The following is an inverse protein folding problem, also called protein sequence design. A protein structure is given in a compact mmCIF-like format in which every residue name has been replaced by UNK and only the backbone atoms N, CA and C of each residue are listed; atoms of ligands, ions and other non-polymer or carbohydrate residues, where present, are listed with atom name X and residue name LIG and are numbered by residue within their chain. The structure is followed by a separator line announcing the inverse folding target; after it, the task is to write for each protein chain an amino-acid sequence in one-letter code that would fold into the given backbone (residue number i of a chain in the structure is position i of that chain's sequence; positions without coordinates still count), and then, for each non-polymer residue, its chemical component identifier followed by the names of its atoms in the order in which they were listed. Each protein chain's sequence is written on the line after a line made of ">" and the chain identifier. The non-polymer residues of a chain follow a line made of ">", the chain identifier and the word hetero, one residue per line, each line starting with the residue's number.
data_IF_748538317529
#
_entry.id   IF_748538317529
#
_cell.length_a   1.000
_cell.length_b   1.000
_cell.length_c   1.000
_cell.angle_alpha   90.00
_cell.angle_beta   90.00
_cell.angle_gamma   90.00
#
_symmetry.space_group_name_H-M   'P 1'
#
loop_
_entity.id
_entity.type
_entity.pdbx_description
1 polymer ?
#
# COMPACT_ATOMS: atom_id res chain seq x y z
N UNK A 1 -48.52 -77.87 -1.77
CA UNK A 1 -49.36 -76.14 -1.17
C UNK A 1 -48.41 -75.03 -1.28
N UNK A 2 -49.13 -73.56 -1.61
CA UNK A 2 -50.21 -73.01 -1.88
C UNK A 2 -50.78 -72.00 -0.44
N UNK A 3 -50.97 -70.63 -0.86
CA UNK A 3 -51.23 -69.97 -1.97
C UNK A 3 -51.17 -68.21 -2.07
N UNK A 4 -50.93 -67.64 -3.03
CA UNK A 4 -50.93 -66.09 -2.99
C UNK A 4 -50.68 -64.87 -2.34
N UNK A 5 -50.43 -63.88 -1.99
CA UNK A 5 -50.40 -62.99 -3.36
C UNK A 5 -50.05 -61.75 -2.57
N UNK A 6 -49.61 -60.33 -3.74
CA UNK A 6 -49.99 -60.52 -5.14
C UNK A 6 -50.21 -58.58 -5.08
N UNK A 7 -49.92 -58.17 -6.15
CA UNK A 7 -50.16 -56.54 -6.54
C UNK A 7 -49.02 -55.31 -6.14
N UNK A 8 -48.58 -55.03 -6.69
CA UNK A 8 -49.01 -54.30 -8.09
C UNK A 8 -49.38 -52.39 -7.77
N UNK A 9 -49.09 -51.62 -8.57
CA UNK A 9 -48.03 -51.24 -9.75
C UNK A 9 -47.22 -49.72 -9.41
N UNK A 10 -46.62 -49.14 -9.59
CA UNK A 10 -46.63 -48.37 -11.16
C UNK A 10 -47.89 -47.44 -11.27
N UNK A 11 -47.64 -45.94 -12.30
CA UNK A 11 -46.46 -45.40 -12.35
C UNK A 11 -46.68 -43.86 -12.54
N UNK A 12 -46.28 -42.37 -11.92
CA UNK A 12 -45.62 -41.66 -13.34
C UNK A 12 -45.37 -40.48 -12.99
N UNK A 13 -44.59 -39.93 -14.17
CA UNK A 13 -44.48 -38.62 -14.36
C UNK A 13 -44.71 -37.93 -15.69
N UNK A 14 -45.06 -36.94 -16.15
CA UNK A 14 -44.65 -35.70 -15.50
C UNK A 14 -45.70 -34.51 -15.85
N UNK A 15 -45.55 -33.53 -15.59
CA UNK A 15 -45.48 -32.12 -17.07
C UNK A 15 -46.03 -30.76 -16.34
N UNK A 16 -44.89 -29.79 -17.22
CA UNK A 16 -45.01 -28.26 -16.51
C UNK A 16 -46.23 -27.23 -17.42
N UNK A 17 -46.86 -26.76 -17.73
CA UNK A 17 -47.62 -25.43 -18.47
C UNK A 17 -48.01 -24.23 -17.96
N UNK A 18 -47.37 -23.05 -18.71
CA UNK A 18 -48.22 -21.83 -18.76
C UNK A 18 -48.98 -20.78 -18.02
N UNK A 19 -48.72 -19.71 -17.74
CA UNK A 19 -49.76 -18.62 -17.97
C UNK A 19 -49.68 -17.67 -16.26
N UNK A 20 -49.88 -16.46 -16.24
CA UNK A 20 -50.10 -15.70 -17.49
C UNK A 20 -51.22 -14.78 -17.46
N UNK A 21 -51.52 -13.33 -17.78
CA UNK A 21 -52.64 -12.54 -17.58
C UNK A 21 -52.41 -11.42 -16.14
N UNK A 22 -53.27 -10.70 -16.17
CA UNK A 22 -53.30 -9.59 -16.66
C UNK A 22 -53.49 -7.82 -15.86
N UNK A 23 -53.43 -6.69 -16.78
CA UNK A 23 -53.86 -5.60 -16.26
C UNK A 23 -53.14 -4.90 -15.20
N UNK A 24 -53.60 -3.19 -15.29
CA UNK A 24 -54.14 -2.18 -16.60
C UNK A 24 -54.03 -1.17 -16.26
N UNK A 25 -53.91 -0.24 -16.58
CA UNK A 25 -54.61 1.05 -16.96
C UNK A 25 -54.01 2.64 -15.60
N UNK A 26 -53.69 3.36 -15.79
CA UNK A 26 -54.38 4.67 -16.03
C UNK A 26 -55.04 5.43 -14.68
N UNK A 27 -54.85 6.81 -14.74
CA UNK A 27 -54.32 7.93 -15.70
C UNK A 27 -54.36 9.17 -14.76
N UNK A 28 -53.70 10.55 -15.04
CA UNK A 28 -54.40 11.59 -14.81
C UNK A 28 -54.10 12.32 -13.62
N UNK A 29 -54.56 13.77 -13.37
CA UNK A 29 -54.21 15.40 -13.82
C UNK A 29 -54.40 15.97 -12.43
N UNK A 30 -54.04 17.24 -12.54
CA UNK A 30 -54.49 18.57 -12.26
C UNK A 30 -53.65 18.95 -10.89
N UNK A 31 -52.89 20.65 -10.78
CA UNK A 31 -53.13 21.70 -10.06
C UNK A 31 -54.21 21.63 -9.08
N UNK A 32 -53.59 22.42 -7.94
CA UNK A 32 -52.51 23.50 -7.64
C UNK A 32 -53.29 24.70 -7.13
N UNK A 33 -52.70 25.77 -6.78
CA UNK A 33 -52.91 27.24 -6.24
C UNK A 33 -53.03 27.17 -4.84
N UNK A 34 -53.23 28.00 -3.94
CA UNK A 34 -52.35 29.18 -3.96
C UNK A 34 -52.62 30.11 -2.43
N UNK A 35 -51.50 31.29 -2.47
CA UNK A 35 -52.02 32.30 -1.54
C UNK A 35 -51.91 32.07 0.03
N UNK A 36 -51.15 33.54 0.60
CA UNK A 36 -50.77 34.49 0.04
C UNK A 36 -49.53 35.46 1.15
N UNK A 37 -49.30 36.60 1.08
CA UNK A 37 -48.98 37.73 2.14
C UNK A 37 -47.24 37.94 1.92
N UNK A 38 -46.14 39.04 1.65
CA UNK A 38 -46.57 40.14 1.55
C UNK A 38 -46.86 40.43 3.26
N UNK A 39 -45.97 41.63 3.07
CA UNK A 39 -44.94 42.78 3.11
C UNK A 39 -43.63 42.84 4.32
N UNK A 40 -43.04 44.18 3.99
CA UNK A 40 -43.01 45.58 3.53
C UNK A 40 -41.41 45.97 3.76
N UNK A 41 -40.38 46.01 2.72
CA UNK A 41 -39.99 47.42 2.27
C UNK A 41 -39.39 48.41 2.68
N UNK A 42 -38.03 48.71 2.14
CA UNK A 42 -37.50 49.71 1.91
C UNK A 42 -36.23 50.48 3.63
N UNK A 43 -35.56 50.89 3.35
CA UNK A 43 -34.62 51.89 1.89
C UNK A 43 -33.23 52.74 3.13
N UNK A 44 -32.56 53.17 2.09
CA UNK A 44 -31.86 54.30 2.26
C UNK A 44 -30.59 54.76 3.53
N UNK A 45 -29.54 55.04 3.72
CA UNK A 45 -28.56 55.57 2.60
C UNK A 45 -27.65 57.30 3.09
N UNK A 46 -26.31 57.01 2.62
CA UNK A 46 -25.48 57.35 2.98
C UNK A 46 -24.79 57.54 4.07
N UNK A 47 -23.15 57.77 4.42
CA UNK A 47 -22.30 58.08 3.29
C UNK A 47 -21.50 59.30 3.47
N UNK A 48 -20.21 59.21 3.94
CA UNK A 48 -19.17 60.09 4.16
C UNK A 48 -17.77 59.39 3.76
N UNK A 49 -16.69 60.37 3.71
CA UNK A 49 -15.20 59.26 3.62
C UNK A 49 -14.12 61.06 3.59
N UNK A 50 -13.07 60.19 3.63
CA UNK A 50 -11.97 60.85 3.07
C UNK A 50 -10.70 60.48 2.92
N UNK A 51 -9.85 60.14 1.76
CA UNK A 51 -8.46 60.46 1.11
C UNK A 51 -7.05 59.90 2.16
N UNK A 52 -6.46 59.03 1.32
CA UNK A 52 -5.32 58.56 1.40
C UNK A 52 -4.43 58.41 0.33
N UNK A 53 -3.07 58.90 0.41
CA UNK A 53 -2.51 58.55 -0.69
C UNK A 53 -1.10 57.26 -0.73
N UNK A 54 -0.63 56.90 -1.60
CA UNK A 54 0.45 56.19 -1.33
C UNK A 54 0.82 54.89 -2.35
N UNK A 55 2.08 54.92 -2.42
CA UNK A 55 2.64 54.20 -3.62
C UNK A 55 2.96 52.71 -2.85
N UNK A 56 2.95 51.60 -3.29
CA UNK A 56 3.83 50.26 -2.55
C UNK A 56 3.36 48.62 -3.46
N UNK A 57 4.08 48.57 -4.58
CA UNK A 57 4.52 47.09 -4.78
C UNK A 57 3.40 45.71 -4.51
N UNK A 58 3.24 44.94 -5.59
CA UNK A 58 2.38 43.87 -5.12
C UNK A 58 3.55 42.63 -4.62
N UNK A 59 3.64 42.32 -4.03
CA UNK A 59 4.59 41.21 -3.20
C UNK A 59 3.62 39.69 -2.64
N UNK A 60 3.31 39.32 -3.42
CA UNK A 60 2.45 37.64 -3.38
C UNK A 60 2.80 37.19 -2.01
N UNK A 61 2.73 36.94 -0.60
CA UNK A 61 3.04 36.44 0.73
C UNK A 61 3.29 34.88 0.04
N UNK A 62 4.00 34.14 -0.03
CA UNK A 62 3.77 32.60 0.09
C UNK A 62 3.63 32.13 1.41
N UNK A 63 3.07 31.08 1.25
CA UNK A 63 2.49 30.10 2.72
C UNK A 63 3.39 29.25 2.78
N UNK A 64 5.04 29.30 3.28
CA UNK A 64 5.79 27.97 3.38
C UNK A 64 5.60 27.85 5.24
N UNK A 65 6.23 26.40 5.12
CA UNK A 65 6.53 26.11 6.32
C UNK A 65 5.23 25.84 7.58
N UNK A 66 4.94 24.01 7.46
CA UNK A 66 4.12 23.28 8.51
C UNK A 66 4.57 21.89 7.95
N UNK A 67 6.08 21.60 8.60
CA UNK A 67 7.38 20.28 8.23
C UNK A 67 7.72 20.34 9.61
N UNK A 68 7.16 19.57 10.63
CA UNK A 68 7.91 18.87 11.76
C UNK A 68 7.47 17.59 12.32
N UNK A 69 8.38 16.51 11.64
CA UNK A 69 7.85 15.43 12.08
C UNK A 69 9.77 14.61 11.83
N UNK A 70 10.62 14.83 11.18
CA UNK A 70 11.77 14.27 11.18
C UNK A 70 12.87 13.54 12.15
N UNK A 71 11.81 12.50 12.44
CA UNK A 71 12.62 11.48 13.21
C UNK A 71 13.87 10.77 12.96
N UNK A 72 15.14 11.32 13.73
CA UNK A 72 16.52 11.17 13.21
C UNK A 72 17.07 10.15 13.69
N UNK A 73 16.96 8.81 12.47
CA UNK A 73 18.00 7.38 12.61
C UNK A 73 19.21 7.85 12.59
N UNK A 74 20.32 7.87 13.63
CA UNK A 74 21.69 8.28 13.90
C UNK A 74 22.45 7.25 12.64
N UNK A 75 23.30 7.59 11.79
CA UNK A 75 23.76 7.06 11.15
C UNK A 75 25.27 6.54 11.83
N UNK A 76 25.56 5.41 12.20
CA UNK A 76 26.64 4.57 12.75
C UNK A 76 26.70 3.47 11.85
N UNK A 77 27.84 2.63 11.47
CA UNK A 77 29.71 3.30 11.48
C UNK A 77 30.45 1.96 11.33
N UNK A 78 30.82 2.04 10.19
CA UNK A 78 31.75 1.36 9.41
C UNK A 78 33.02 0.29 10.76
N UNK A 79 32.54 -0.92 10.54
CA UNK A 79 33.47 -1.72 11.42
C UNK A 79 33.83 -3.01 9.83
N UNK A 80 34.90 -3.40 9.83
CA UNK A 80 35.74 -4.15 8.76
C UNK A 80 36.58 -5.44 9.73
N UNK A 81 35.88 -6.90 10.01
CA UNK A 81 36.96 -7.83 10.04
C UNK A 81 38.00 -8.05 9.89
N UNK A 82 39.21 -7.74 9.57
CA UNK A 82 40.10 -8.41 9.58
C UNK A 82 40.22 -9.99 10.06
N UNK A 83 40.45 -10.80 9.04
CA UNK A 83 40.45 -12.00 9.41
C UNK A 83 42.23 -12.43 8.81
N UNK A 84 43.07 -12.79 9.97
CA UNK A 84 43.96 -13.30 9.63
C UNK A 84 44.30 -14.83 9.38
N UNK A 85 44.96 -15.27 8.53
CA UNK A 85 45.24 -16.94 8.63
C UNK A 85 46.07 -17.11 7.82
N UNK A 86 47.56 -17.07 8.36
CA UNK A 86 48.71 -17.92 7.92
C UNK A 86 49.08 -19.27 7.88
N UNK A 87 48.81 -20.18 7.11
CA UNK A 87 49.52 -21.16 7.03
C UNK A 87 50.22 -21.82 6.18
N UNK A 88 51.23 -22.07 6.08
CA UNK A 88 51.90 -23.05 5.10
C UNK A 88 51.42 -23.73 4.19
N UNK A 89 51.57 -24.32 3.15
CA UNK A 89 52.81 -23.74 2.42
C UNK A 89 53.53 -24.96 1.21
N UNK A 90 52.93 -25.21 0.42
CA UNK A 90 53.57 -26.14 -1.04
C UNK A 90 54.65 -25.86 -2.15
N UNK A 91 55.11 -25.94 -2.21
CA UNK A 91 56.13 -25.03 -3.73
C UNK A 91 56.03 -25.45 -4.96
N UNK A 92 55.16 -25.28 -5.33
CA UNK A 92 54.19 -25.29 -6.80
C UNK A 92 55.39 -24.40 -7.70
N UNK A 93 56.27 -25.15 -8.55
CA UNK A 93 57.38 -24.49 -9.29
C UNK A 93 56.70 -23.60 -10.71
N UNK A 94 57.00 -22.35 -10.65
CA UNK A 94 57.40 -21.54 -11.60
C UNK A 94 56.31 -21.29 -12.58
N UNK A 95 55.86 -19.98 -12.46
CA UNK A 95 54.82 -19.21 -13.23
C UNK A 95 55.60 -17.85 -13.74
N UNK A 96 55.66 -17.93 -15.23
CA UNK A 96 56.85 -16.62 -15.46
C UNK A 96 55.69 -15.32 -15.85
N UNK A 97 56.42 -13.72 -15.46
CA UNK A 97 55.89 -13.03 -15.65
C UNK A 97 55.49 -12.41 -17.55
N UNK A 98 54.28 -12.53 -17.50
CA UNK A 98 53.50 -12.35 -18.82
C UNK A 98 52.05 -12.66 -18.54
N UNK A 99 51.88 -13.63 -17.69
CA UNK A 99 50.21 -14.23 -17.62
C UNK A 99 49.24 -12.89 -17.25
N UNK A 100 48.89 -12.20 -17.99
CA UNK A 100 47.48 -10.93 -17.74
C UNK A 100 46.77 -11.76 -17.58
N UNK A 101 45.53 -11.10 -16.12
CA UNK A 101 44.79 -12.22 -15.67
C UNK A 101 43.52 -12.52 -16.68
N UNK A 102 43.43 -14.11 -17.23
CA UNK A 102 41.85 -14.12 -17.97
C UNK A 102 40.64 -13.54 -17.32
N UNK A 103 40.15 -12.80 -17.71
CA UNK A 103 38.39 -12.55 -16.99
C UNK A 103 38.06 -14.01 -17.05
N UNK A 104 37.42 -14.37 -15.78
CA UNK A 104 36.58 -15.33 -15.60
C UNK A 104 35.32 -15.43 -16.36
N UNK A 105 34.41 -16.16 -16.95
CA UNK A 105 33.17 -15.84 -18.07
C UNK A 105 32.27 -15.79 -16.75
N UNK A 106 31.16 -15.39 -16.75
CA UNK A 106 30.06 -15.22 -16.03
C UNK A 106 29.68 -16.78 -16.09
N UNK A 107 28.90 -17.10 -14.74
CA UNK A 107 27.48 -18.20 -14.61
C UNK A 107 26.53 -17.74 -15.79
N UNK A 108 25.27 -18.22 -16.38
CA UNK A 108 24.84 -18.17 -17.12
C UNK A 108 23.37 -17.50 -16.16
N UNK A 109 23.08 -18.14 -14.98
CA UNK A 109 22.23 -17.31 -13.92
C UNK A 109 22.79 -15.85 -13.62
N UNK A 110 23.91 -15.43 -13.51
CA UNK A 110 24.91 -14.07 -13.37
C UNK A 110 23.90 -13.02 -14.64
N UNK A 111 23.85 -13.44 -15.66
CA UNK A 111 23.74 -12.34 -16.50
C UNK A 111 22.50 -12.64 -17.03
N UNK A 112 21.87 -13.62 -16.59
CA UNK A 112 20.28 -13.34 -16.24
C UNK A 112 19.87 -12.32 -15.22
N UNK A 113 20.63 -12.20 -13.70
CA UNK A 113 20.55 -11.22 -13.22
C UNK A 113 20.40 -9.70 -13.44
N UNK A 114 21.84 -9.94 -13.89
CA UNK A 114 22.06 -8.66 -14.87
C UNK A 114 21.29 -7.44 -15.75
N UNK A 115 20.87 -8.85 -16.25
CA UNK A 115 19.80 -7.87 -17.37
C UNK A 115 18.20 -7.72 -16.75
N UNK A 116 17.83 -8.55 -15.59
CA UNK A 116 16.82 -7.95 -15.02
C UNK A 116 16.98 -6.94 -14.17
N UNK A 117 17.95 -6.71 -13.54
CA UNK A 117 18.74 -5.27 -12.86
C UNK A 117 18.66 -3.80 -13.78
N UNK A 118 19.08 -4.37 -15.31
CA UNK A 118 19.01 -3.39 -16.34
C UNK A 118 17.71 -3.14 -16.51
N UNK A 119 16.83 -4.21 -16.82
CA UNK A 119 15.45 -3.71 -17.25
C UNK A 119 14.50 -2.83 -16.47
N UNK A 120 14.87 -3.07 -14.88
CA UNK A 120 14.41 -2.33 -13.31
C UNK A 120 15.59 -1.03 -13.80
N UNK A 121 16.20 -0.65 -14.53
CA UNK A 121 16.52 0.64 -14.04
C UNK A 121 16.53 1.34 -15.02
N UNK A 122 15.90 0.68 -16.10
CA UNK A 122 15.29 1.09 -17.35
C UNK A 122 14.26 1.55 -16.99
N UNK A 123 13.11 0.69 -16.50
CA UNK A 123 12.10 0.99 -16.10
C UNK A 123 11.75 2.66 -15.11
N UNK A 124 12.32 2.39 -14.32
CA UNK A 124 12.52 3.52 -13.36
C UNK A 124 13.13 4.66 -13.76
N UNK A 125 13.93 4.67 -15.03
CA UNK A 125 14.21 6.13 -15.26
C UNK A 125 13.42 6.35 -16.50
N UNK A 126 12.69 5.82 -17.10
CA UNK A 126 11.36 6.16 -17.39
C UNK A 126 10.02 6.85 -16.81
N UNK A 127 10.13 6.28 -15.59
CA UNK A 127 9.08 6.70 -14.76
C UNK A 127 9.80 8.24 -14.25
N UNK A 128 10.58 8.12 -13.84
CA UNK A 128 11.43 9.80 -13.60
C UNK A 128 11.22 10.65 -14.42
N UNK A 129 11.58 10.26 -15.80
CA UNK A 129 11.23 11.20 -17.21
C UNK A 129 10.26 11.40 -17.00
N UNK A 130 9.40 10.76 -16.94
CA UNK A 130 7.73 11.14 -16.99
C UNK A 130 7.32 12.11 -16.23
N UNK A 131 7.40 11.92 -14.91
CA UNK A 131 7.32 12.46 -13.80
C UNK A 131 7.92 14.22 -13.73
N UNK A 132 9.02 14.16 -14.47
CA UNK A 132 9.52 15.35 -14.92
C UNK A 132 8.61 16.13 -15.88
N UNK A 133 8.20 14.82 -16.93
CA UNK A 133 7.93 15.82 -18.14
C UNK A 133 6.73 16.47 -17.55
N UNK A 134 5.69 15.57 -16.97
CA UNK A 134 4.49 16.41 -16.40
C UNK A 134 4.66 17.64 -15.74
N UNK A 135 5.62 17.93 -14.41
CA UNK A 135 5.76 18.58 -13.62
C UNK A 135 6.77 19.65 -14.13
N UNK A 136 6.76 19.63 -15.24
CA UNK A 136 7.30 21.05 -16.23
C UNK A 136 6.18 21.52 -17.02
N UNK A 137 5.37 20.35 -17.28
CA UNK A 137 4.26 20.82 -18.28
C UNK A 137 3.30 22.03 -17.57
N UNK A 138 2.68 23.26 -18.29
CA UNK A 138 2.40 24.57 -17.68
C UNK A 138 0.55 23.81 -17.70
N UNK A 139 0.05 23.78 -17.34
CA UNK A 139 -1.51 22.83 -16.91
C UNK A 139 -2.72 24.01 -17.37
N UNK A 140 -2.13 24.78 -18.22
CA UNK A 140 -2.94 25.77 -19.26
C UNK A 140 -2.94 25.26 -20.46
N UNK A 141 -1.80 24.42 -20.68
CA UNK A 141 -1.14 23.88 -22.50
C UNK A 141 -1.97 22.30 -22.08
N UNK A 142 -2.05 21.87 -20.92
CA UNK A 142 -2.05 20.69 -21.19
C UNK A 142 -3.34 19.93 -21.74
N UNK A 143 -3.23 19.05 -22.95
CA UNK A 143 -4.02 18.12 -23.84
C UNK A 143 -5.17 17.49 -23.31
N UNK A 144 -6.41 16.86 -23.51
CA UNK A 144 -6.54 15.91 -23.06
C UNK A 144 -6.31 14.67 -23.06
N UNK A 145 -5.17 14.44 -24.23
CA UNK A 145 -4.39 13.13 -24.42
C UNK A 145 -3.41 13.15 -23.31
N UNK A 146 -2.88 14.54 -22.72
CA UNK A 146 -1.33 14.96 -21.77
C UNK A 146 -2.29 14.62 -20.13
N UNK A 147 -3.67 14.93 -20.16
CA UNK A 147 -4.38 14.40 -18.77
C UNK A 147 -4.39 12.59 -18.12
N UNK A 148 -5.06 12.47 -19.96
CA UNK A 148 -5.01 10.42 -19.90
C UNK A 148 -3.62 9.89 -19.72
N UNK A 149 -2.84 10.55 -20.44
CA UNK A 149 -1.37 10.29 -19.96
C UNK A 149 -0.25 10.08 -18.35
N UNK A 150 -0.91 11.14 -17.99
CA UNK A 150 -1.03 11.16 -16.41
C UNK A 150 -1.79 10.38 -15.71
N UNK A 151 -2.80 9.65 -15.86
CA UNK A 151 -3.43 9.32 -14.92
C UNK A 151 -3.26 7.35 -14.64
N UNK A 152 -1.78 7.33 -13.89
CA UNK A 152 -1.15 6.42 -13.41
C UNK A 152 -2.28 4.94 -12.77
N UNK A 153 -2.19 4.20 -13.32
CA UNK A 153 -2.58 3.01 -13.03
C UNK A 153 -2.83 2.55 -11.70
N UNK A 154 -3.82 1.45 -10.65
CA UNK A 154 -2.81 0.88 -9.46
C UNK A 154 -1.81 0.35 -10.14
N UNK A 155 -1.87 -1.17 -10.79
CA UNK A 155 -1.01 -2.17 -11.53
C UNK A 155 0.18 -1.22 -11.54
N UNK A 156 0.16 0.06 -12.30
CA UNK A 156 1.31 0.95 -12.56
C UNK A 156 2.15 1.49 -11.18
N UNK A 157 1.21 2.02 -10.38
CA UNK A 157 2.13 2.35 -8.91
C UNK A 157 2.62 1.18 -8.31
N UNK A 158 1.69 -0.47 -8.11
CA UNK A 158 2.57 -1.77 -7.52
C UNK A 158 3.59 -1.60 -8.40
N UNK A 159 3.77 -1.73 -9.74
CA UNK A 159 4.98 -1.93 -10.34
C UNK A 159 6.18 -0.86 -10.19
N UNK A 160 5.70 0.96 -10.33
CA UNK A 160 6.80 1.49 -9.80
C UNK A 160 7.30 1.39 -8.59
N UNK A 161 6.25 1.47 -7.41
CA UNK A 161 7.01 0.91 -6.21
C UNK A 161 7.71 -0.71 -5.81
N UNK A 162 7.35 -1.51 -6.70
CA UNK A 162 8.12 -3.11 -6.50
C UNK A 162 9.81 -2.81 -7.45
N UNK A 163 9.62 -2.13 -8.39
CA UNK A 163 10.75 -1.44 -8.79
C UNK A 163 11.83 -0.58 -7.81
N UNK A 164 11.26 0.30 -7.54
CA UNK A 164 12.46 1.12 -6.77
C UNK A 164 12.47 0.52 -5.60
N UNK A 165 11.59 -0.38 -4.45
CA UNK A 165 11.79 -1.34 -3.86
C UNK A 165 13.03 -2.57 -4.19
N UNK A 166 12.97 -3.02 -5.20
CA UNK A 166 14.31 -4.11 -5.60
C UNK A 166 15.58 -3.08 -5.90
N UNK A 167 15.66 -1.77 -6.47
CA UNK A 167 16.65 -0.71 -6.85
C UNK A 167 16.92 -0.71 -5.37
N UNK A 168 16.38 -0.78 -4.26
CA UNK A 168 16.67 0.25 -2.75
C UNK A 168 16.35 1.66 -2.44
N UNK A 169 15.81 1.86 -3.46
CA UNK A 169 14.87 3.50 -3.75
C UNK A 169 13.64 3.33 -2.72
N UNK A 170 13.95 3.45 -1.48
CA UNK A 170 12.90 3.44 -0.25
C UNK A 170 11.48 3.97 -0.20
N UNK A 171 12.04 5.16 0.03
CA UNK A 171 11.35 6.43 -0.61
C UNK A 171 10.66 6.39 -1.36
N UNK A 172 10.59 6.32 -2.99
CA UNK A 172 10.20 6.09 -3.85
C UNK A 172 9.26 4.77 -4.12
N UNK A 173 9.89 3.84 -3.59
CA UNK A 173 8.73 2.49 -2.85
C UNK A 173 7.67 2.99 -2.31
N UNK A 174 7.81 3.72 -1.12
CA UNK A 174 6.85 4.00 -0.24
C UNK A 174 6.13 4.94 -0.48
N UNK A 175 6.10 6.12 -1.33
CA UNK A 175 5.36 6.80 -2.28
C UNK A 175 4.71 6.11 -3.21
N UNK A 176 5.04 5.44 -3.57
CA UNK A 176 4.34 4.06 -4.96
C UNK A 176 3.38 3.54 -4.46
N UNK A 177 3.52 2.65 -3.18
CA UNK A 177 2.62 1.62 -2.63
C UNK A 177 1.95 2.23 -1.71
N UNK A 178 2.27 3.72 -1.34
CA UNK A 178 0.92 4.33 -0.70
C UNK A 178 -0.02 4.54 -1.78
N UNK A 179 0.41 5.39 -3.17
CA UNK A 179 -0.32 5.36 -3.85
C UNK A 179 -1.20 4.28 -4.88
N UNK A 180 -1.00 3.54 -4.87
CA UNK A 180 -1.84 2.15 -4.90
C UNK A 180 -2.71 1.72 -3.82
N UNK A 181 -2.29 1.49 -2.41
CA UNK A 181 -3.46 1.68 -1.64
C UNK A 181 -3.88 2.51 -1.52
N UNK A 182 -4.53 3.68 -2.19
CA UNK A 182 -5.03 4.89 -1.56
C UNK A 182 -6.17 4.50 -3.30
N UNK A 183 -5.68 4.22 -4.27
CA UNK A 183 -6.52 4.22 -5.16
C UNK A 183 -7.20 2.65 -4.76
N UNK A 184 -7.02 1.35 -4.31
CA UNK A 184 -7.55 0.18 -4.00
C UNK A 184 -6.82 -0.51 -2.87
N UNK A 185 -7.65 -0.91 -1.73
CA UNK A 185 -7.37 -1.12 -0.87
C UNK A 185 -6.95 -2.81 -1.08
N UNK A 186 -5.91 -2.98 -1.25
CA UNK A 186 -5.08 -4.24 -2.32
C UNK A 186 -4.27 -4.79 -1.02
N UNK A 187 -4.25 -6.37 -0.53
CA UNK A 187 -3.50 -7.20 0.14
C UNK A 187 -2.19 -6.88 -0.12
N UNK A 188 -1.76 -6.62 -0.92
CA UNK A 188 -0.70 -6.79 -2.02
C UNK A 188 0.17 -5.64 -1.47
N UNK A 189 -0.23 -4.26 -1.57
CA UNK A 189 0.38 -3.34 -1.72
C UNK A 189 0.82 -2.90 -0.02
N UNK A 190 -0.55 -3.45 0.97
CA UNK A 190 -0.21 -3.31 2.50
C UNK A 190 1.05 -4.16 2.77
N UNK A 191 1.27 -5.66 2.78
CA UNK A 191 1.82 -6.58 2.64
C UNK A 191 3.56 -5.85 2.42
N UNK A 192 3.53 -5.05 1.32
CA UNK A 192 4.87 -4.79 0.66
C UNK A 192 5.55 -3.69 1.79
N UNK A 193 3.99 -2.89 1.75
CA UNK A 193 4.71 -1.89 3.12
C UNK A 193 4.57 -2.02 4.36
N UNK A 194 4.23 -2.87 4.99
CA UNK A 194 4.57 -3.30 6.33
C UNK A 194 5.63 -4.35 6.15
N UNK A 195 6.18 -4.98 5.28
CA UNK A 195 7.25 -5.98 5.49
C UNK A 195 8.22 -4.53 5.06
N UNK A 196 8.66 -3.63 4.50
CA UNK A 196 9.10 -2.67 4.43
C UNK A 196 9.50 -1.51 6.12
N UNK A 197 8.28 -1.40 6.33
CA UNK A 197 8.53 -0.68 7.58
C UNK A 197 8.80 -1.65 8.74
N UNK A 198 8.49 -2.84 8.50
CA UNK A 198 9.25 -3.75 9.44
C UNK A 198 10.51 -3.79 9.68
N UNK A 199 11.13 -3.74 7.98
CA UNK A 199 12.70 -3.82 7.84
C UNK A 199 13.09 -3.06 8.44
N UNK A 200 12.89 -2.02 7.95
CA UNK A 200 13.48 -0.29 9.26
C UNK A 200 13.26 -0.55 10.26
N UNK A 201 12.09 -0.78 10.79
CA UNK A 201 11.91 -0.81 12.02
C UNK A 201 11.06 0.19 12.59
N UNK A 202 10.19 0.87 11.86
CA UNK A 202 8.96 1.53 11.98
C UNK A 202 7.92 1.40 12.34
N UNK A 203 7.78 1.15 14.16
CA UNK A 203 6.91 1.00 14.67
C UNK A 203 5.35 0.85 14.74
N UNK A 204 4.72 2.50 14.25
CA UNK A 204 3.60 2.39 13.90
C UNK A 204 2.74 2.23 12.94
N UNK A 205 4.16 2.64 11.53
CA UNK A 205 3.86 2.41 10.19
C UNK A 205 3.67 0.86 10.00
N UNK A 206 4.38 0.20 10.69
CA UNK A 206 4.22 -1.18 10.00
C UNK A 206 2.99 -1.49 11.12
N UNK A 207 2.30 -1.73 11.87
CA UNK A 207 1.15 -1.79 13.00
C UNK A 207 -0.35 -1.46 12.63
N UNK A 208 0.05 -0.09 11.94
CA UNK A 208 -1.16 0.65 10.83
C UNK A 208 -1.09 -0.22 9.75
N UNK A 209 -0.17 -0.52 8.88
CA UNK A 209 -0.15 -1.38 7.63
C UNK A 209 -0.73 -3.02 8.30
N UNK A 210 -0.35 -3.41 9.07
CA UNK A 210 -0.94 -4.58 9.27
C UNK A 210 -2.28 -4.81 9.94
N UNK A 211 -3.14 -3.81 10.24
CA UNK A 211 -4.33 -3.39 10.93
C UNK A 211 -5.08 -3.96 9.32
N UNK A 212 -4.80 -2.38 8.03
CA UNK A 212 -5.21 -2.82 6.82
C UNK A 212 -5.22 -3.81 5.92
N UNK A 213 -3.89 -4.18 6.20
CA UNK A 213 -3.54 -6.02 5.44
C UNK A 213 -4.57 -6.85 6.10
N UNK A 214 -4.72 -6.89 7.51
CA UNK A 214 -5.69 -8.09 7.75
C UNK A 214 -7.02 -7.31 7.89
N UNK A 215 -7.79 -6.34 7.56
CA UNK A 215 -9.27 -6.08 6.88
C UNK A 215 -9.03 -6.08 5.83
N UNK A 216 -8.07 -6.02 4.41
CA UNK A 216 -8.35 -6.91 3.31
C UNK A 216 -9.06 -7.98 3.48
N UNK A 217 -8.06 -9.04 4.15
CA UNK A 217 -8.21 -10.42 4.13
C UNK A 217 -9.53 -10.80 4.96
N UNK A 218 -10.78 -10.82 3.93
CA UNK A 218 -12.40 -10.92 4.67
C UNK A 218 -12.16 -13.13 4.68
N UNK A 219 -11.32 -13.25 4.31
CA UNK A 219 -11.36 -14.95 4.72
C UNK A 219 -11.06 -14.95 6.17
N UNK A 220 -10.90 -14.14 6.79
CA UNK A 220 -10.95 -14.45 8.46
C UNK A 220 -12.59 -13.94 8.93
N UNK A 221 -13.36 -13.62 8.27
CA UNK A 221 -15.13 -13.37 8.80
C UNK A 221 -15.56 -14.69 8.53
N UNK A 222 -14.72 -15.73 8.37
CA UNK A 222 -15.64 -17.37 8.46
C UNK A 222 -15.14 -18.01 9.55
N UNK A 223 -14.08 -17.84 10.44
CA UNK A 223 -13.42 -18.17 11.71
C UNK A 223 -13.63 -17.08 12.63
N UNK A 224 -13.83 -17.99 13.84
CA UNK A 224 -14.15 -16.97 15.37
C UNK A 224 -13.35 -16.73 15.80
N UNK A 225 -11.64 -17.53 15.55
CA UNK A 225 -10.61 -16.59 15.50
C UNK A 225 -9.56 -17.49 15.01
N UNK A 226 -9.29 -16.93 13.89
CA UNK A 226 -8.24 -17.14 12.53
C UNK A 226 -7.15 -16.84 13.12
N UNK A 227 -5.64 -17.75 12.51
CA UNK A 227 -4.55 -17.60 13.23
C UNK A 227 -3.95 -16.11 12.17
N UNK A 228 -3.48 -15.53 12.76
CA UNK A 228 -2.82 -14.14 11.94
C UNK A 228 -1.72 -14.86 11.17
N UNK A 229 -1.70 -13.78 10.06
CA UNK A 229 -0.97 -13.84 8.74
C UNK A 229 0.34 -14.16 8.97
N UNK A 230 0.70 -15.32 7.94
CA UNK A 230 2.64 -15.66 7.82
C UNK A 230 3.32 -14.18 8.18
N UNK A 231 2.90 -12.99 7.43
CA UNK A 231 3.15 -11.80 6.83
C UNK A 231 3.23 -11.28 8.09
N UNK A 232 1.84 -10.66 8.67
CA UNK A 232 1.99 -10.03 10.16
C UNK A 232 3.06 -11.15 11.06
N UNK A 233 2.92 -12.33 10.80
CA UNK A 233 3.52 -13.04 12.21
C UNK A 233 5.20 -12.31 11.92
N UNK A 234 5.39 -12.54 10.73
CA UNK A 234 7.09 -12.47 10.61
C UNK A 234 7.54 -10.80 10.82
N UNK A 235 6.96 -9.77 10.57
CA UNK A 235 6.59 -8.38 10.53
C UNK A 235 6.64 -8.02 12.13
N UNK A 236 5.51 -8.27 13.24
CA UNK A 236 5.50 -8.18 14.36
C UNK A 236 6.80 -8.97 15.05
N UNK A 237 7.03 -10.55 14.48
CA UNK A 237 8.42 -11.29 15.22
C UNK A 237 9.57 -10.47 15.39
N UNK A 238 9.55 -9.95 13.82
CA UNK A 238 11.12 -8.48 13.94
C UNK A 238 10.98 -7.39 14.26
N UNK A 239 9.70 -6.52 14.52
CA UNK A 239 9.27 -5.94 15.32
C UNK A 239 10.33 -5.78 17.12
N UNK A 240 9.34 -7.38 17.54
CA UNK A 240 9.57 -7.56 19.13
C UNK A 240 10.88 -8.04 19.41
N UNK A 241 11.87 -8.65 18.23
CA UNK A 241 12.97 -8.80 17.96
C UNK A 241 14.09 -8.07 18.10
N UNK A 242 13.73 -6.72 17.61
CA UNK A 242 14.61 -5.66 17.54
C UNK A 242 14.20 -4.48 18.58
N UNK A 243 13.17 -3.81 19.13
CA UNK A 243 12.33 -3.46 19.58
C UNK A 243 12.09 -3.65 21.21
N UNK A 244 11.77 -4.74 21.41
CA UNK A 244 11.35 -5.62 22.78
C UNK A 244 9.76 -5.54 22.56
N UNK A 245 9.29 -6.78 23.50
CA UNK A 245 7.67 -6.88 22.86
C UNK A 245 7.02 -5.31 23.91
N UNK A 246 6.93 -4.89 24.99
CA UNK A 246 6.92 -3.85 25.55
C UNK A 246 5.88 -2.42 24.72
N UNK A 247 7.59 -2.41 24.61
CA UNK A 247 7.43 -0.82 22.90
C UNK A 247 6.26 -1.42 21.81
N UNK A 248 6.09 -2.18 21.41
CA UNK A 248 5.31 -2.49 19.90
C UNK A 248 4.13 -2.61 20.78
N UNK A 249 3.66 -3.31 22.30
CA UNK A 249 2.43 -2.94 22.75
C UNK A 249 1.67 -1.18 22.87
N UNK A 250 3.10 -0.89 23.76
CA UNK A 250 3.05 0.78 24.13
C UNK A 250 2.90 1.78 22.36
N UNK A 251 3.58 1.12 21.58
CA UNK A 251 2.89 1.42 20.11
C UNK A 251 1.94 1.35 19.71
N UNK A 252 1.23 -0.28 19.68
CA UNK A 252 -0.24 -0.48 18.96
C UNK A 252 -1.31 0.36 19.92
N UNK A 253 -1.52 0.40 21.21
CA UNK A 253 -1.88 1.08 22.13
C UNK A 253 -2.09 2.84 21.80
N UNK A 254 -0.96 3.13 21.50
CA UNK A 254 -0.97 4.60 20.87
C UNK A 254 -1.62 4.80 19.76
N UNK A 255 -1.58 4.00 19.00
CA UNK A 255 -3.07 3.78 17.61
C UNK A 255 -4.35 3.69 17.81
N UNK A 256 -4.56 3.23 19.01
CA UNK A 256 -6.17 3.60 19.79
C UNK A 256 -7.15 2.52 19.24
N UNK A 257 -6.93 1.67 18.29
CA UNK A 257 -7.65 0.82 18.35
C UNK A 257 -6.77 -0.88 18.21
N UNK A 258 -6.94 -1.83 19.13
CA UNK A 258 -6.39 -3.17 19.16
C UNK A 258 -7.15 -4.22 18.08
N UNK A 259 -6.81 -4.32 17.15
CA UNK A 259 -6.92 -5.65 15.89
C UNK A 259 -6.62 -7.02 16.90
N UNK A 260 -7.79 -7.88 17.02
CA UNK A 260 -7.88 -9.17 17.81
C UNK A 260 -6.72 -9.80 17.39
N UNK A 261 -6.67 -10.11 16.19
CA UNK A 261 -5.69 -11.20 15.65
C UNK A 261 -4.07 -10.63 16.31
N UNK A 262 -4.06 -9.64 16.00
CA UNK A 262 -2.38 -8.95 16.72
C UNK A 262 -2.31 -8.98 18.46
N UNK A 263 -3.46 -8.85 18.67
CA UNK A 263 -3.45 -9.14 20.33
C UNK A 263 -3.47 -10.26 20.75
N UNK A 264 -3.70 -11.39 20.27
CA UNK A 264 -4.03 -12.65 19.97
C UNK A 264 -2.75 -13.67 19.59
N UNK A 265 -1.40 -12.46 18.32
CA UNK A 265 -0.59 -12.74 18.41
C UNK A 265 0.20 -12.31 19.67
N UNK A 266 0.47 -11.62 20.39
CA UNK A 266 1.14 -10.66 21.49
C UNK A 266 0.53 -12.11 22.71
N UNK A 267 -0.36 -12.07 22.92
CA UNK A 267 -1.16 -13.73 23.69
C UNK A 267 -0.08 -15.01 23.15
N UNK A 268 0.35 -15.00 22.02
CA UNK A 268 1.12 -16.16 21.33
C UNK A 268 2.75 -15.54 21.92
N UNK A 269 3.37 -14.66 21.93
CA UNK A 269 4.70 -14.53 21.82
C UNK A 269 4.80 -14.66 23.19
N UNK A 270 4.08 -13.99 24.23
CA UNK A 270 4.44 -14.38 25.53
C UNK A 270 4.07 -15.76 25.79
N UNK A 271 3.47 -16.66 25.53
CA UNK A 271 3.06 -18.20 25.56
C UNK A 271 4.11 -18.91 25.05
N UNK A 272 4.69 -18.37 24.03
CA UNK A 272 5.66 -18.99 23.44
C UNK A 272 7.30 -18.51 23.41
N UNK A 273 7.40 -17.70 24.52
CA UNK A 273 8.82 -17.60 24.73
C UNK A 273 9.31 -17.34 23.39
N UNK A 274 9.45 -16.30 22.89
CA UNK A 274 10.28 -15.55 21.88
C UNK A 274 11.22 -14.77 22.28
N UNK A 275 12.02 -14.96 21.05
CA UNK A 275 12.88 -13.88 21.64
C UNK A 275 13.11 -12.55 21.52
N UNK A 276 13.50 -12.02 22.19
CA UNK A 276 13.14 -10.40 22.86
C UNK A 276 12.06 -10.14 24.05
N UNK A 277 12.05 -10.79 24.50
CA UNK A 277 11.60 -11.24 25.65
C UNK A 277 11.94 -10.46 27.25
N UNK A 278 13.25 -10.02 26.95
CA UNK A 278 14.00 -10.23 28.02
C UNK A 278 14.57 -9.20 28.05
N UNK A 279 15.04 -8.00 27.51
CA UNK A 279 16.07 -6.94 27.07
C UNK A 279 15.00 -5.38 27.83
#
# INVERSE_FOLDING_TARGET
>A
EGEKGGVQGEEEAPVAVTGGNFGGEESEEKAGAATKGEEKVAAEASGDGSKGNGEGNQSVASPAARNEAASSCAVNGSSSPAATNEVEGEKGKGAAPGQGSRKRVCRPWLDTVFHAVYEDLKAYYAWLSEEEKFANMNPESMTEEDIEDQEVTFDEWMHRGGIARRLQNLSEAERALRAAAAMSNSAIAWDQLMQMYAEEGCLKETLVAAHEFIDCYDIYSTSPVPPAPVQVRKAVFLLVSTHGLQKVRDAQDSIGVAHPVINDLFHFIVRSRVHGFAN
#
